data_IF_862008149575
#
_entry.id   IF_862008149575
#
_cell.length_a   1.000
_cell.length_b   1.000
_cell.length_c   1.000
_cell.angle_alpha   90.00
_cell.angle_beta   90.00
_cell.angle_gamma   90.00
#
_symmetry.space_group_name_H-M   'P 1'
#
loop_
_entity.id
_entity.type
_entity.pdbx_description
1 polymer ?
#
# COMPACT_ATOMS: atom_id res chain seq x y z
N UNK A 1 20.98 -2.70 22.30
CA UNK A 1 19.73 -3.15 23.02
C UNK A 1 18.66 -3.69 22.10
N UNK A 2 18.32 -4.89 22.70
CA UNK A 2 17.62 -6.01 22.26
C UNK A 2 16.03 -5.61 21.87
N UNK A 3 16.08 -5.58 20.04
CA UNK A 3 14.96 -5.58 19.72
C UNK A 3 14.02 -6.28 19.27
N UNK A 4 14.26 -7.29 20.37
CA UNK A 4 12.63 -8.61 20.28
C UNK A 4 11.70 -7.90 20.43
N UNK A 5 10.76 -7.92 19.54
CA UNK A 5 9.04 -7.47 19.21
C UNK A 5 8.69 -8.84 19.83
N UNK A 6 7.80 -9.01 20.82
CA UNK A 6 6.92 -10.02 21.13
C UNK A 6 5.64 -9.77 20.77
N UNK A 7 4.97 -10.56 20.31
CA UNK A 7 3.97 -10.74 19.54
C UNK A 7 3.21 -10.99 21.10
N UNK A 8 1.87 -9.93 20.93
CA UNK A 8 0.78 -10.37 22.11
C UNK A 8 -0.52 -10.96 21.61
N UNK A 9 -1.25 -11.90 22.48
CA UNK A 9 -2.62 -12.24 21.56
C UNK A 9 -3.72 -11.30 21.98
N UNK A 10 -4.41 -11.49 21.47
CA UNK A 10 -5.49 -10.14 21.67
C UNK A 10 -6.68 -11.16 21.89
N UNK A 11 -6.97 -11.05 22.94
CA UNK A 11 -8.25 -11.69 23.50
C UNK A 11 -10.10 -11.49 22.69
N UNK A 12 -10.06 -10.28 22.33
CA UNK A 12 -11.04 -9.58 21.58
C UNK A 12 -10.87 -8.15 21.12
N UNK A 13 -12.00 -7.98 20.29
CA UNK A 13 -11.57 -6.17 19.35
C UNK A 13 -13.12 -6.13 19.58
N UNK A 14 -13.44 -4.88 20.02
CA UNK A 14 -14.61 -4.50 19.82
C UNK A 14 -14.44 -2.64 19.59
N UNK A 15 -15.31 -2.16 18.20
CA UNK A 15 -15.10 -1.10 18.02
C UNK A 15 -13.46 -0.55 18.47
N UNK A 16 -13.01 0.18 19.08
CA UNK A 16 -11.91 1.07 19.14
C UNK A 16 -11.01 0.63 20.11
N UNK A 17 -11.81 -0.34 20.66
CA UNK A 17 -10.84 -1.00 22.00
C UNK A 17 -10.68 -2.65 21.56
N UNK A 18 -9.40 -3.01 22.30
CA UNK A 18 -8.74 -4.47 22.16
C UNK A 18 -8.58 -4.90 24.14
N UNK A 19 -8.43 -6.20 23.98
CA UNK A 19 -8.08 -6.61 25.53
C UNK A 19 -6.99 -7.40 25.18
N UNK A 20 -6.02 -7.57 26.39
CA UNK A 20 -5.12 -7.85 26.17
C UNK A 20 -4.40 -8.62 27.77
N UNK A 21 -4.65 -9.78 27.90
CA UNK A 21 -4.09 -10.26 29.44
C UNK A 21 -5.30 -9.49 30.05
N UNK A 22 -6.36 -9.54 30.00
CA UNK A 22 -7.63 -9.24 30.20
C UNK A 22 -7.62 -8.11 30.81
N UNK A 23 -7.53 -7.24 30.16
CA UNK A 23 -7.10 -5.74 30.30
C UNK A 23 -7.88 -5.38 28.88
N UNK A 24 -8.77 -4.13 29.21
CA UNK A 24 -9.09 -3.36 28.13
C UNK A 24 -8.27 -2.43 27.88
N UNK A 25 -8.26 -1.90 26.51
CA UNK A 25 -7.40 -1.04 25.86
C UNK A 25 -7.48 -0.36 24.30
N UNK A 26 -7.32 1.12 24.81
CA UNK A 26 -7.71 1.26 23.45
C UNK A 26 -6.92 1.39 22.32
N UNK A 27 -7.46 1.17 21.03
CA UNK A 27 -6.73 0.51 19.76
C UNK A 27 -6.21 1.53 19.16
N UNK A 28 -4.63 1.85 19.33
CA UNK A 28 -3.60 2.84 18.15
C UNK A 28 -3.23 2.43 17.70
N UNK A 29 -3.48 1.19 17.30
CA UNK A 29 -2.57 0.60 16.03
C UNK A 29 -3.25 0.16 15.23
N UNK A 30 -4.70 0.22 15.13
CA UNK A 30 -5.35 -0.66 13.92
C UNK A 30 -5.49 0.67 12.72
N UNK A 31 -5.52 -0.28 11.32
CA UNK A 31 -5.70 0.32 10.22
C UNK A 31 -7.12 0.37 9.93
N UNK A 32 -7.78 0.22 10.58
CA UNK A 32 -9.59 -0.15 10.86
C UNK A 32 -9.89 1.32 10.68
N UNK A 33 -9.95 3.00 10.60
CA UNK A 33 -10.13 3.56 10.69
C UNK A 33 -11.48 3.99 10.65
N UNK A 34 -12.42 3.85 9.78
CA UNK A 34 -13.58 3.46 9.99
C UNK A 34 -14.40 2.46 10.76
N UNK A 35 -13.88 1.51 11.78
CA UNK A 35 -14.25 0.55 12.36
C UNK A 35 -15.24 -0.26 12.05
N UNK A 36 -14.77 -0.81 10.48
CA UNK A 36 -15.66 -1.47 9.58
C UNK A 36 -15.44 -3.27 9.95
N UNK A 37 -14.29 -3.18 10.12
CA UNK A 37 -14.20 -4.70 10.85
C UNK A 37 -14.74 -5.82 11.43
N UNK A 38 -15.40 -4.76 12.51
CA UNK A 38 -16.18 -5.07 13.61
C UNK A 38 -17.66 -4.90 13.96
N UNK A 39 -18.20 -4.27 12.76
CA UNK A 39 -19.65 -3.53 12.23
C UNK A 39 -20.58 -4.96 11.96
N UNK A 40 -21.16 -5.01 12.73
CA UNK A 40 -21.97 -6.20 12.72
C UNK A 40 -23.26 -6.26 11.61
N UNK A 41 -23.89 -5.04 11.40
CA UNK A 41 -25.03 -4.92 10.05
C UNK A 41 -24.06 -4.85 9.30
N UNK A 42 -23.07 -4.76 8.91
CA UNK A 42 -22.07 -4.74 7.17
C UNK A 42 -21.54 -6.30 7.30
N UNK A 43 -21.67 -6.69 8.37
CA UNK A 43 -21.12 -8.51 8.26
C UNK A 43 -21.94 -9.36 8.05
N UNK A 44 -23.34 -8.78 8.80
CA UNK A 44 -25.01 -9.84 8.46
C UNK A 44 -25.34 -9.28 7.13
N UNK A 45 -25.22 -7.98 6.54
CA UNK A 45 -25.43 -7.78 5.50
C UNK A 45 -24.92 -8.65 3.80
N UNK A 46 -23.55 -8.38 4.23
CA UNK A 46 -22.58 -9.07 2.94
C UNK A 46 -22.75 -10.78 3.35
N UNK A 47 -23.32 -11.17 4.30
CA UNK A 47 -23.39 -12.47 4.43
C UNK A 47 -24.54 -13.08 3.31
N UNK A 48 -25.55 -12.52 4.05
CA UNK A 48 -26.75 -12.24 2.98
C UNK A 48 -27.25 -12.42 1.99
N UNK A 49 -26.71 -11.18 1.42
CA UNK A 49 -26.65 -10.83 0.17
C UNK A 49 -25.57 -12.01 -0.82
N UNK A 50 -24.73 -12.33 0.04
CA UNK A 50 -23.34 -13.01 -1.12
C UNK A 50 -24.21 -14.80 -1.29
N UNK A 51 -24.74 -14.83 0.07
CA UNK A 51 -26.05 -16.35 -0.33
C UNK A 51 -27.17 -15.97 -1.18
N UNK A 52 -27.72 -15.03 -1.28
CA UNK A 52 -28.60 -14.99 -2.28
C UNK A 52 -28.74 -14.88 -3.58
N UNK A 53 -26.88 -14.37 -3.98
CA UNK A 53 -26.61 -14.48 -4.92
C UNK A 53 -25.45 -15.39 -5.52
N UNK A 54 -25.66 -16.89 -4.67
CA UNK A 54 -24.79 -17.72 -4.93
C UNK A 54 -22.81 -17.73 -5.25
N UNK A 55 -23.01 -16.08 -4.23
CA UNK A 55 -21.50 -15.80 -4.61
C UNK A 55 -20.70 -15.83 -3.20
N UNK A 56 -20.86 -16.56 -2.24
CA UNK A 56 -20.46 -17.17 -0.90
C UNK A 56 -19.22 -18.23 -1.51
N UNK A 57 -18.01 -17.66 -1.58
CA UNK A 57 -16.90 -18.18 -2.23
C UNK A 57 -15.36 -18.32 -0.89
N UNK A 58 -15.48 -19.16 -0.45
CA UNK A 58 -14.13 -19.49 0.83
C UNK A 58 -12.90 -18.56 0.07
N UNK A 59 -12.49 -19.58 -0.93
CA UNK A 59 -11.39 -18.80 -1.07
C UNK A 59 -11.36 -18.97 -3.19
N UNK A 60 -10.55 -18.16 -3.56
CA UNK A 60 -10.55 -18.17 -5.41
C UNK A 60 -10.24 -19.91 -5.95
N UNK A 61 -9.20 -20.46 -5.06
CA UNK A 61 -8.70 -21.55 -5.34
C UNK A 61 -7.43 -21.46 -6.07
N UNK A 62 -7.07 -20.58 -6.98
CA UNK A 62 -6.38 -20.46 -8.10
C UNK A 62 -5.82 -19.44 -8.31
N UNK A 63 -4.67 -19.36 -9.10
CA UNK A 63 -4.36 -17.98 -9.46
C UNK A 63 -5.27 -17.63 -10.28
N UNK A 64 -5.18 -15.63 -10.47
CA UNK A 64 -6.08 -14.83 -10.80
C UNK A 64 -5.88 -15.02 -12.73
N UNK A 65 -4.48 -15.67 -13.11
CA UNK A 65 -4.31 -15.63 -14.21
C UNK A 65 -5.08 -16.75 -15.33
N UNK A 66 -5.31 -17.63 -14.05
CA UNK A 66 -5.73 -19.17 -14.49
C UNK A 66 -7.40 -18.92 -13.91
N UNK A 67 -7.81 -19.33 -13.30
CA UNK A 67 -9.33 -19.71 -12.40
C UNK A 67 -9.90 -18.72 -11.23
N UNK A 68 -8.71 -18.51 -11.11
CA UNK A 68 -8.91 -17.62 -9.56
C UNK A 68 -9.55 -15.92 -9.36
N UNK A 69 -10.08 -16.05 -10.92
CA UNK A 69 -10.73 -14.62 -11.07
C UNK A 69 -12.40 -14.77 -10.94
N UNK A 70 -12.54 -14.38 -10.09
CA UNK A 70 -14.12 -14.29 -9.79
C UNK A 70 -14.78 -13.51 -10.64
N UNK A 71 -15.93 -12.92 -10.54
CA UNK A 71 -17.42 -11.99 -11.12
C UNK A 71 -16.80 -10.61 -9.75
N UNK A 72 -16.97 -11.39 -8.47
CA UNK A 72 -16.08 -10.11 -7.43
C UNK A 72 -15.20 -9.52 -7.94
N UNK A 73 -14.29 -9.95 -8.05
CA UNK A 73 -12.61 -9.19 -8.24
C UNK A 73 -13.46 -8.01 -9.65
N UNK A 74 -13.70 -8.53 -10.67
CA UNK A 74 -14.53 -7.66 -11.80
C UNK A 74 -14.72 -6.83 -11.46
N UNK A 75 -16.48 -6.70 -10.09
CA UNK A 75 -17.35 -6.00 -10.12
C UNK A 75 -16.35 -5.10 -8.99
N UNK A 76 -15.23 -5.54 -7.92
CA UNK A 76 -15.28 -4.68 -7.34
C UNK A 76 -13.74 -3.43 -8.16
N UNK A 77 -12.94 -4.10 -8.29
CA UNK A 77 -11.85 -3.23 -9.40
C UNK A 77 -12.93 -1.98 -9.86
N UNK A 78 -13.69 -2.55 -10.95
CA UNK A 78 -14.66 -1.33 -11.45
C UNK A 78 -15.52 -0.32 -10.76
N UNK A 79 -15.82 -0.40 -9.71
CA UNK A 79 -16.07 0.19 -8.64
C UNK A 79 -15.13 1.13 -8.13
N UNK A 80 -14.06 0.55 -7.75
CA UNK A 80 -12.76 1.17 -7.03
C UNK A 80 -12.16 2.11 -8.03
N UNK A 81 -12.32 1.74 -9.35
CA UNK A 81 -11.76 2.59 -10.55
C UNK A 81 -12.98 3.62 -10.75
N UNK A 82 -14.16 3.37 -11.05
CA UNK A 82 -15.07 4.63 -10.65
C UNK A 82 -14.82 5.40 -9.25
N UNK A 83 -14.81 4.86 -8.24
CA UNK A 83 -14.54 6.06 -7.11
C UNK A 83 -13.62 6.45 -6.76
N UNK A 84 -12.37 6.32 -7.54
CA UNK A 84 -11.23 6.93 -7.55
C UNK A 84 -11.14 7.88 -8.91
N UNK A 85 -11.88 7.90 -9.79
CA UNK A 85 -12.10 8.37 -11.42
C UNK A 85 -10.63 7.88 -12.18
N UNK A 86 -10.37 6.42 -11.87
CA UNK A 86 -9.46 5.98 -12.60
C UNK A 86 -9.90 5.41 -13.96
N UNK A 87 -9.31 4.81 -14.82
CA UNK A 87 -9.19 3.91 -16.17
C UNK A 87 -9.38 2.60 -15.53
N UNK A 88 -9.04 1.99 -14.68
CA UNK A 88 -8.84 0.85 -14.04
C UNK A 88 -8.40 0.38 -12.82
N UNK A 89 -8.27 -0.67 -11.89
CA UNK A 89 -8.14 -0.49 -10.78
C UNK A 89 -7.76 -2.23 -10.89
N UNK A 90 -6.40 -2.41 -10.04
CA UNK A 90 -5.57 -4.02 -9.92
C UNK A 90 -5.65 -4.20 -8.33
N UNK A 91 -6.34 -5.42 -8.11
CA UNK A 91 -6.30 -5.38 -6.43
C UNK A 91 -5.29 -6.70 -6.53
N UNK A 92 -4.39 -6.39 -4.86
CA UNK A 92 -3.39 -6.96 -4.73
C UNK A 92 -3.82 -7.75 -3.04
N UNK A 93 -3.62 -8.42 -2.75
CA UNK A 93 -4.15 -9.19 -1.58
C UNK A 93 -3.52 -8.55 0.06
N UNK A 94 -2.36 -7.89 -0.46
CA UNK A 94 -2.07 -6.77 0.52
C UNK A 94 -1.14 -5.94 0.49
N UNK A 95 -1.05 -4.62 0.76
CA UNK A 95 -0.16 -3.47 0.79
C UNK A 95 0.80 -3.73 0.08
N UNK A 96 1.47 -4.59 0.81
CA UNK A 96 3.35 -5.24 0.67
C UNK A 96 3.47 -5.29 -0.93
N UNK A 97 2.15 -6.61 -1.32
CA UNK A 97 2.08 -7.32 -2.49
C UNK A 97 2.29 -6.14 -3.64
N UNK A 98 1.23 -4.93 -3.11
CA UNK A 98 1.01 -4.08 -4.06
C UNK A 98 2.01 -3.32 -4.44
N UNK A 99 2.88 -2.89 -3.23
CA UNK A 99 3.97 -2.13 -3.57
C UNK A 99 5.56 -2.55 -3.82
N UNK A 100 5.34 -4.29 -3.68
CA UNK A 100 6.27 -5.34 -4.23
C UNK A 100 6.20 -5.19 -5.39
N UNK A 101 4.80 -5.61 -6.32
CA UNK A 101 4.54 -5.88 -7.89
C UNK A 101 5.07 -4.40 -8.47
N UNK A 102 4.06 -3.65 -7.77
CA UNK A 102 3.54 -2.42 -8.93
C UNK A 102 5.17 -1.84 -8.82
N UNK A 103 5.82 -1.48 -8.25
CA UNK A 103 7.48 -1.13 -8.49
C UNK A 103 8.11 -1.84 -9.08
N UNK A 104 8.52 -3.11 -8.75
CA UNK A 104 9.13 -4.49 -10.03
C UNK A 104 8.60 -4.02 -11.51
N UNK A 105 7.35 -3.98 -11.74
CA UNK A 105 6.53 -3.34 -12.93
C UNK A 105 6.92 -2.43 -13.62
N UNK A 106 7.01 -1.26 -12.86
CA UNK A 106 7.42 0.12 -13.73
C UNK A 106 8.75 0.40 -13.83
N UNK A 107 9.67 -0.07 -13.54
CA UNK A 107 11.40 -0.11 -13.29
C UNK A 107 11.66 -1.56 -13.45
N UNK A 108 13.29 -1.39 -14.18
CA UNK A 108 14.02 -3.38 -14.34
C UNK A 108 15.48 -2.09 -14.29
N UNK A 109 16.39 -2.94 -14.49
CA UNK A 109 17.45 -2.43 -14.71
C UNK A 109 18.41 -1.88 -15.58
N UNK A 110 18.81 -0.34 -15.54
CA UNK A 110 19.27 0.40 -16.28
C UNK A 110 18.34 1.78 -16.31
N UNK A 111 17.02 1.61 -15.09
CA UNK A 111 16.36 2.66 -14.53
C UNK A 111 16.59 2.87 -13.20
N UNK A 112 16.24 4.22 -13.11
CA UNK A 112 16.58 4.79 -11.48
C UNK A 112 15.07 5.26 -10.75
N UNK A 113 15.53 4.71 -9.31
CA UNK A 113 14.22 5.40 -8.65
C UNK A 113 14.88 6.20 -7.49
N UNK A 114 13.81 7.41 -7.19
CA UNK A 114 14.00 8.73 -6.35
C UNK A 114 13.23 8.56 -5.02
N UNK A 115 14.11 7.66 -3.82
CA UNK A 115 12.41 7.81 -3.08
C UNK A 115 12.99 8.44 -2.04
N UNK A 116 11.86 8.75 -1.00
CA UNK A 116 11.85 9.10 0.34
C UNK A 116 13.26 8.15 1.37
N UNK A 117 13.64 8.91 2.37
CA UNK A 117 14.39 8.03 3.44
C UNK A 117 13.53 7.36 4.42
N UNK A 118 11.97 7.70 4.23
CA UNK A 118 11.22 6.75 5.30
C UNK A 118 10.06 5.61 4.78
N UNK A 119 10.46 5.96 3.22
CA UNK A 119 9.65 5.00 2.43
C UNK A 119 9.51 3.49 2.95
N UNK A 120 8.23 2.88 2.96
CA UNK A 120 7.52 1.93 3.71
C UNK A 120 8.67 0.64 3.27
N UNK A 121 9.59 -0.47 3.96
CA UNK A 121 9.90 -1.52 3.68
C UNK A 121 9.96 -2.42 2.25
N UNK A 122 8.28 -2.79 1.81
CA UNK A 122 8.03 -3.34 0.45
C UNK A 122 8.25 -2.15 -0.49
N UNK A 123 8.27 -0.60 -0.45
CA UNK A 123 8.81 -0.31 -1.68
C UNK A 123 10.93 -0.37 -1.78
N UNK A 124 11.21 -0.50 -0.90
CA UNK A 124 12.58 -0.38 -1.13
C UNK A 124 12.48 -2.24 -1.21
N UNK A 125 11.87 -3.05 -0.84
CA UNK A 125 11.79 -4.57 -1.26
C UNK A 125 11.56 -4.87 -3.13
N UNK A 126 10.50 -4.18 -3.18
CA UNK A 126 9.98 -3.60 -4.85
C UNK A 126 11.61 -3.05 -5.86
N UNK A 127 12.26 -2.09 -5.01
CA UNK A 127 13.36 -1.76 -5.97
C UNK A 127 14.40 -2.85 -5.88
N UNK A 128 15.20 -3.65 -5.12
CA UNK A 128 15.58 -4.80 -4.89
C UNK A 128 15.44 -5.85 -5.77
N UNK A 129 14.56 -6.04 -6.02
CA UNK A 129 13.82 -6.84 -6.90
C UNK A 129 13.74 -6.59 -8.43
N UNK A 130 13.22 -5.61 -9.05
CA UNK A 130 13.66 -4.65 -9.87
C UNK A 130 15.13 -4.50 -10.53
N UNK A 131 16.12 -4.99 -9.63
CA UNK A 131 17.28 -4.78 -9.79
C UNK A 131 17.93 -3.03 -10.51
N UNK A 132 16.75 -2.26 -10.41
CA UNK A 132 16.87 -0.75 -10.36
C UNK A 132 17.95 -0.18 -9.44
N UNK A 133 18.98 0.95 -10.28
CA UNK A 133 19.26 1.80 -9.37
C UNK A 133 18.49 2.75 -8.24
N UNK A 134 19.19 3.20 -7.19
CA UNK A 134 18.04 4.00 -6.68
C UNK A 134 18.87 4.82 -5.37
N UNK A 135 18.11 6.18 -5.30
CA UNK A 135 18.31 7.21 -4.44
C UNK A 135 17.93 7.76 -3.28
N UNK A 136 18.34 7.52 -2.23
CA UNK A 136 17.29 7.83 -1.28
C UNK A 136 17.51 8.89 -0.85
N UNK A 137 16.96 10.29 -1.17
CA UNK A 137 16.29 11.68 -0.56
C UNK A 137 16.55 12.11 1.00
N UNK A 138 16.68 13.19 1.55
CA UNK A 138 16.62 12.96 3.01
C UNK A 138 14.63 13.38 3.18
N UNK A 139 14.32 13.11 4.28
CA UNK A 139 12.85 12.88 4.50
C UNK A 139 12.43 13.84 3.84
N UNK A 140 11.00 14.12 3.39
CA UNK A 140 10.86 15.51 2.56
C UNK A 140 11.52 16.55 2.63
N UNK A 141 12.69 16.42 2.48
CA UNK A 141 13.17 17.65 1.78
C UNK A 141 13.62 17.47 -0.03
N UNK A 142 12.93 17.97 -0.58
CA UNK A 142 12.75 18.45 -1.88
C UNK A 142 13.92 18.95 -2.70
N UNK A 143 14.38 20.18 -1.80
CA UNK A 143 16.12 20.93 -2.27
C UNK A 143 16.74 19.31 -2.54
N UNK A 144 16.70 18.57 -1.57
CA UNK A 144 18.16 17.11 -1.71
C UNK A 144 17.52 16.42 -2.75
N UNK A 145 16.18 16.24 -3.30
CA UNK A 145 15.70 15.24 -4.48
C UNK A 145 15.96 15.77 -5.25
N UNK A 146 15.78 17.42 -5.90
CA UNK A 146 16.18 18.08 -6.83
C UNK A 146 17.46 18.01 -7.07
N UNK A 147 18.37 17.84 -6.44
CA UNK A 147 19.77 17.98 -6.04
C UNK A 147 20.60 16.68 -6.82
N UNK A 148 19.50 15.57 -6.42
CA UNK A 148 19.85 13.86 -7.19
C UNK A 148 19.21 14.03 -8.47
N UNK A 149 18.41 14.65 -8.92
CA UNK A 149 17.04 14.20 -10.08
C UNK A 149 18.49 14.85 -11.26
N UNK A 150 19.13 16.35 -10.31
CA UNK A 150 19.92 17.52 -11.60
C UNK A 150 21.16 16.24 -11.86
N UNK A 151 21.48 15.33 -10.87
CA UNK A 151 22.84 14.83 -10.91
C UNK A 151 23.03 13.56 -11.57
N UNK A 152 21.97 12.95 -11.55
CA UNK A 152 21.73 11.82 -11.88
C UNK A 152 20.29 11.22 -12.81
N UNK A 153 19.37 12.16 -13.14
CA UNK A 153 18.40 11.83 -14.32
C UNK A 153 18.88 11.26 -15.23
N UNK A 154 19.86 12.51 -15.97
CA UNK A 154 19.75 12.40 -17.74
C UNK A 154 20.85 10.73 -17.61
N UNK A 155 21.11 10.29 -16.81
CA UNK A 155 22.29 9.41 -16.87
C UNK A 155 21.46 7.74 -16.90
N UNK A 156 19.78 7.76 -17.30
CA UNK A 156 18.77 6.75 -16.77
C UNK A 156 17.97 7.16 -18.29
N UNK A 157 17.22 5.77 -18.39
CA UNK A 157 16.03 5.86 -19.73
C UNK A 157 15.18 6.97 -18.82
N UNK A 158 14.74 5.75 -17.82
CA UNK A 158 13.79 6.06 -17.30
C UNK A 158 14.07 6.23 -15.81
N UNK A 159 13.04 7.28 -14.72
CA UNK A 159 13.08 7.31 -14.16
C UNK A 159 11.55 7.57 -13.17
N UNK A 160 12.10 6.98 -11.52
CA UNK A 160 10.58 7.23 -10.80
C UNK A 160 11.23 7.74 -9.84
N UNK A 161 9.67 8.90 -8.90
CA UNK A 161 9.58 9.45 -8.09
C UNK A 161 8.91 8.54 -7.23
N UNK A 162 9.41 8.03 -5.89
CA UNK A 162 8.48 7.39 -5.31
C UNK A 162 8.79 8.06 -3.59
N UNK A 163 7.42 8.32 -3.08
CA UNK A 163 7.15 8.78 -1.79
C UNK A 163 5.78 8.23 -1.23
N UNK A 164 5.38 8.27 -0.11
CA UNK A 164 4.13 8.13 0.55
C UNK A 164 3.30 9.24 0.80
N UNK A 165 1.95 9.65 0.66
CA UNK A 165 1.62 10.94 1.17
C UNK A 165 1.40 10.97 2.30
N UNK A 166 0.90 10.00 3.59
CA UNK A 166 1.00 10.01 5.19
C UNK A 166 2.35 9.20 5.28
N UNK A 167 3.08 9.34 6.08
CA UNK A 167 4.47 8.58 6.58
C UNK A 167 3.69 8.03 7.61
N UNK A 168 3.26 6.51 7.55
CA UNK A 168 2.97 5.73 9.00
C UNK A 168 3.81 5.98 10.61
N UNK A 169 4.88 6.10 10.45
CA UNK A 169 5.66 6.27 12.11
C UNK A 169 5.81 7.38 12.02
N UNK A 170 5.64 8.79 11.74
CA UNK A 170 5.65 10.08 12.12
C UNK A 170 4.31 10.71 11.73
N UNK A 171 3.52 10.39 11.00
CA UNK A 171 2.50 10.61 10.50
C UNK A 171 2.34 12.06 9.92
N UNK A 172 3.63 12.54 8.89
CA UNK A 172 4.29 13.35 8.03
C UNK A 172 3.20 13.07 7.00
N UNK A 173 2.85 14.34 6.12
CA UNK A 173 1.84 14.52 5.13
C UNK A 173 3.77 15.03 3.79
N UNK A 174 3.80 14.20 2.84
CA UNK A 174 4.22 14.81 1.45
C UNK A 174 3.46 15.77 0.96
N UNK A 175 4.12 16.95 0.37
CA UNK A 175 3.79 17.93 -0.44
C UNK A 175 3.76 18.02 -2.09
N UNK A 176 2.80 16.56 -2.72
CA UNK A 176 2.33 16.20 -3.40
C UNK A 176 2.83 17.49 -4.84
N UNK A 177 2.47 18.54 -4.53
CA UNK A 177 2.26 19.35 -5.76
C UNK A 177 3.87 19.55 -6.20
N UNK A 178 4.85 19.66 -4.88
CA UNK A 178 6.27 20.12 -5.57
C UNK A 178 6.84 18.34 -6.00
N UNK A 179 6.21 17.48 -5.81
CA UNK A 179 6.75 16.30 -6.65
C UNK A 179 6.54 16.09 -7.69
N UNK A 180 5.25 16.91 -8.23
CA UNK A 180 4.52 16.90 -9.24
C UNK A 180 5.28 17.32 -10.15
N UNK A 181 5.75 18.92 -9.52
CA UNK A 181 6.68 19.97 -9.94
C UNK A 181 7.84 19.67 -10.47
N UNK A 182 8.78 18.73 -9.40
CA UNK A 182 9.61 18.22 -9.57
C UNK A 182 9.42 16.96 -10.82
N UNK A 183 8.76 16.31 -10.68
CA UNK A 183 8.69 15.06 -12.02
C UNK A 183 8.41 15.76 -13.68
N UNK A 184 7.56 17.24 -13.23
CA UNK A 184 7.60 17.67 -14.83
C UNK A 184 8.34 18.66 -15.02
N UNK A 185 9.55 19.48 -14.49
CA UNK A 185 10.69 19.44 -14.43
C UNK A 185 12.04 18.76 -15.29
N UNK A 186 12.07 17.65 -14.61
CA UNK A 186 12.99 16.30 -15.25
C UNK A 186 12.38 15.05 -15.44
#
# INVERSE_FOLDING_TARGET
GDCLRKISDISYKEDKYIVVNNKKYINLSSNDYLGLSTNKTIIQDFIEKSKQNNEFLFSSASARLLTGTSLIYSKLEKNLANLFNKESCLLYNTGYQCNLGTISSLVQKGDVVFCDKLNHASIIAGMKLSQTDFYRYKHLDYQHLETLLQKYRTKYKKALIVSESVFSMDGDIADIKKLVELKNKY
#
